data_IF_340292116761
#
_entry.id   IF_340292116761
#
_cell.length_a   1.000
_cell.length_b   1.000
_cell.length_c   1.000
_cell.angle_alpha   90.00
_cell.angle_beta   90.00
_cell.angle_gamma   90.00
#
_symmetry.space_group_name_H-M   'P 1'
#
loop_
_entity.id
_entity.type
_entity.pdbx_description
1 polymer ?
#
# COMPACT_ATOMS: atom_id res chain seq x y z
N UNK A 1 33.81 9.75 -7.11
CA UNK A 1 33.49 8.46 -6.73
C UNK A 1 32.45 8.28 -6.83
N UNK A 2 31.82 7.94 -7.45
CA UNK A 2 30.05 7.47 -8.23
C UNK A 2 29.14 8.68 -7.71
N UNK A 3 28.25 9.02 -8.61
CA UNK A 3 27.29 9.83 -7.81
C UNK A 3 26.03 8.60 -7.43
N UNK A 4 26.26 8.42 -6.33
CA UNK A 4 24.81 7.96 -5.78
C UNK A 4 23.58 9.06 -5.99
N UNK A 5 23.03 8.28 -7.22
CA UNK A 5 21.58 8.42 -7.85
C UNK A 5 21.01 7.67 -6.60
N UNK A 6 20.08 8.22 -5.84
CA UNK A 6 19.19 7.57 -5.15
C UNK A 6 18.33 7.61 -6.44
N UNK A 7 18.00 6.18 -6.58
CA UNK A 7 16.89 5.56 -7.38
C UNK A 7 15.83 5.56 -6.24
N UNK A 8 15.17 6.49 -6.52
CA UNK A 8 13.66 6.43 -5.70
C UNK A 8 13.48 5.10 -6.14
N UNK A 9 13.39 3.86 -5.43
CA UNK A 9 13.12 2.60 -6.04
C UNK A 9 11.35 2.55 -6.41
N UNK A 10 11.02 2.83 -6.95
CA UNK A 10 9.81 3.12 -7.11
C UNK A 10 9.07 1.82 -6.94
N UNK A 11 8.96 1.28 -5.73
CA UNK A 11 7.69 -0.30 -5.23
C UNK A 11 6.71 -0.03 -6.07
N UNK A 12 6.39 -0.71 -6.80
CA UNK A 12 4.14 -0.63 -7.05
C UNK A 12 4.11 -2.31 -6.78
N UNK A 13 3.00 -1.97 -6.43
CA UNK A 13 2.06 -3.50 -5.79
C UNK A 13 0.48 -3.22 -6.15
N UNK A 14 0.05 -4.21 -6.62
CA UNK A 14 -2.06 -4.47 -6.53
C UNK A 14 -1.84 -4.35 -5.53
N UNK A 15 -3.27 -3.59 -5.65
CA UNK A 15 -4.46 -3.80 -4.49
C UNK A 15 -5.56 -4.61 -5.00
N UNK A 16 -6.16 -5.79 -4.71
CA UNK A 16 -7.57 -6.50 -5.13
C UNK A 16 -8.11 -6.37 -4.07
N UNK A 17 -9.43 -5.48 -4.28
CA UNK A 17 -10.65 -5.35 -3.09
C UNK A 17 -11.60 -6.88 -3.50
N UNK A 18 -11.24 -8.04 -2.68
CA UNK A 18 -11.73 -8.90 -2.74
C UNK A 18 -13.29 -9.22 -1.99
N UNK A 19 -13.41 -7.91 -1.20
CA UNK A 19 -14.56 -7.90 -0.19
C UNK A 19 -16.13 -6.85 -0.90
N UNK A 20 -17.19 -7.04 -0.41
CA UNK A 20 -18.47 -6.40 -1.02
C UNK A 20 -18.40 -4.86 -0.94
N UNK A 21 -17.26 -4.44 -0.12
CA UNK A 21 -17.54 -2.95 0.47
C UNK A 21 -16.35 -2.12 -0.39
N UNK A 22 -16.82 -0.80 -1.23
CA UNK A 22 -15.88 -0.41 -1.85
C UNK A 22 -14.49 0.39 -0.77
N UNK A 23 -12.80 -0.44 -1.16
CA UNK A 23 -12.22 0.72 -0.61
C UNK A 23 -11.97 1.97 -0.98
N UNK A 24 -12.25 2.73 0.27
CA UNK A 24 -11.59 4.34 -0.27
C UNK A 24 -10.57 5.05 0.53
N UNK A 25 -9.41 3.45 0.96
CA UNK A 25 -7.99 4.27 1.38
C UNK A 25 -7.58 3.08 1.56
N UNK A 26 -6.10 3.30 1.23
CA UNK A 26 -5.04 2.26 1.71
C UNK A 26 -3.94 2.39 2.83
N UNK A 27 -3.56 2.67 3.50
CA UNK A 27 -2.73 2.62 4.82
C UNK A 27 -2.05 1.88 5.04
N UNK A 28 -0.96 2.34 4.96
CA UNK A 28 0.34 1.82 5.11
C UNK A 28 1.03 2.32 6.73
N UNK A 29 2.04 1.10 7.26
CA UNK A 29 2.58 1.64 8.56
C UNK A 29 3.98 0.71 8.41
N UNK A 30 4.49 1.16 9.22
CA UNK A 30 6.10 0.83 9.80
C UNK A 30 5.81 -0.54 11.27
N UNK A 31 4.68 0.29 12.25
CA UNK A 31 4.99 0.23 13.24
C UNK A 31 3.65 0.14 13.99
N UNK A 32 2.36 -0.12 12.97
CA UNK A 32 1.02 0.24 13.56
C UNK A 32 0.42 1.23 14.01
N UNK A 33 1.20 2.46 14.15
CA UNK A 33 0.93 3.22 15.12
C UNK A 33 0.44 4.82 14.39
N UNK A 34 1.67 4.88 13.45
CA UNK A 34 1.67 6.01 12.94
C UNK A 34 1.13 5.48 11.08
N UNK A 35 -0.20 5.86 10.95
CA UNK A 35 -0.47 5.58 9.19
C UNK A 35 -0.46 6.40 8.25
N UNK A 36 0.21 6.16 6.89
CA UNK A 36 0.00 6.45 6.04
C UNK A 36 -1.26 6.43 4.89
N UNK A 37 -1.09 6.81 3.99
CA UNK A 37 -2.44 6.45 2.93
C UNK A 37 -1.68 7.03 1.55
N UNK A 38 -2.48 5.54 0.86
CA UNK A 38 -1.98 5.73 -0.28
C UNK A 38 -3.60 6.56 -1.30
N UNK A 39 -3.07 7.41 -2.45
CA UNK A 39 -4.54 8.19 -2.99
C UNK A 39 -4.96 7.60 -4.14
N UNK A 40 -6.14 6.28 -3.65
CA UNK A 40 -6.14 5.41 -4.84
C UNK A 40 -7.79 6.45 -5.65
N UNK A 41 -7.51 7.90 -5.76
CA UNK A 41 -8.70 8.47 -6.01
C UNK A 41 -10.22 8.26 -5.44
N UNK A 42 -10.93 7.53 -6.34
CA UNK A 42 -12.60 7.41 -6.29
C UNK A 42 -12.74 5.79 -5.48
N UNK A 43 -11.53 5.70 -4.99
CA UNK A 43 -11.48 3.96 -4.49
C UNK A 43 -11.72 2.84 -5.08
N UNK A 44 -11.71 1.71 -4.77
CA UNK A 44 -11.37 0.39 -5.20
C UNK A 44 -12.19 -0.18 -5.39
N UNK A 45 -13.38 -0.45 -6.27
CA UNK A 45 -14.84 -1.09 -6.15
C UNK A 45 -14.58 -2.84 -5.97
N UNK A 46 -15.66 -2.95 -5.11
CA UNK A 46 -15.61 -4.61 -4.89
C UNK A 46 -14.81 -5.13 -6.53
N UNK A 47 -14.41 -6.25 -6.73
CA UNK A 47 -14.03 -7.05 -7.64
C UNK A 47 -12.76 -6.56 -8.22
N UNK A 48 -12.51 -5.58 -7.97
CA UNK A 48 -11.11 -4.51 -9.00
C UNK A 48 -9.84 -4.60 -8.39
N UNK A 49 -9.25 -4.26 -9.40
CA UNK A 49 -7.97 -4.14 -8.91
C UNK A 49 -6.98 -2.91 -9.26
N UNK A 50 -6.33 -2.09 -8.65
CA UNK A 50 -5.72 -1.11 -9.25
C UNK A 50 -4.50 -1.48 -8.60
N UNK A 51 -3.08 -0.95 -9.23
CA UNK A 51 -1.77 -0.53 -8.82
C UNK A 51 -1.54 0.44 -8.01
N UNK A 52 -0.67 0.52 -7.39
CA UNK A 52 -0.34 1.82 -5.96
C UNK A 52 1.14 1.54 -6.25
N UNK A 53 1.59 2.91 -6.14
CA UNK A 53 3.25 2.98 -5.98
C UNK A 53 3.32 3.75 -4.79
N UNK A 54 4.63 2.90 -4.63
CA UNK A 54 5.29 2.98 -2.95
C UNK A 54 6.54 3.92 -3.27
N UNK A 55 6.38 5.37 -3.22
CA UNK A 55 7.85 5.91 -3.42
C UNK A 55 8.99 5.75 -2.02
N UNK A 56 9.96 4.55 -2.31
CA UNK A 56 10.79 4.18 -0.54
C UNK A 56 11.38 5.71 -0.52
N UNK A 57 11.84 6.84 -1.52
CA UNK A 57 12.65 7.46 -1.49
C UNK A 57 12.21 9.26 -0.35
N UNK A 58 11.17 8.90 -0.35
CA UNK A 58 9.77 9.49 1.23
C UNK A 58 10.29 9.21 1.99
N UNK A 59 10.67 8.45 2.63
CA UNK A 59 10.77 7.61 4.03
C UNK A 59 11.81 6.83 4.57
N UNK A 60 13.06 6.02 3.42
CA UNK A 60 13.69 4.98 4.29
C UNK A 60 13.24 4.32 5.09
N UNK A 61 12.13 3.76 4.66
CA UNK A 61 11.36 2.83 5.96
C UNK A 61 12.15 1.54 5.52
N UNK A 62 11.72 0.69 6.55
CA UNK A 62 11.85 -0.53 6.40
C UNK A 62 11.17 -1.55 5.46
N UNK A 63 11.33 -2.12 4.61
CA UNK A 63 11.20 -3.39 3.18
C UNK A 63 9.90 -3.62 4.11
N UNK A 64 9.73 -4.34 5.39
CA UNK A 64 8.24 -5.13 5.81
C UNK A 64 7.38 -4.25 6.46
N UNK A 65 6.45 -3.48 5.64
CA UNK A 65 5.33 -2.27 6.25
C UNK A 65 3.53 -3.43 6.45
N UNK A 66 2.91 -3.00 7.25
CA UNK A 66 1.85 -3.01 8.27
C UNK A 66 0.69 -2.26 6.85
N UNK A 67 0.01 -3.30 5.99
CA UNK A 67 -1.23 -2.58 5.09
C UNK A 67 -2.39 -2.93 5.47
N UNK A 68 -3.51 -1.95 5.28
CA UNK A 68 -4.73 -2.25 5.55
C UNK A 68 -5.66 -1.28 4.94
N UNK A 69 -7.51 -1.92 4.77
CA UNK A 69 -8.13 -1.02 3.90
C UNK A 69 -8.48 -0.11 4.67
N UNK A 70 -8.87 1.37 4.39
CA UNK A 70 -10.56 1.34 5.11
C UNK A 70 -12.05 1.36 3.92
N UNK A 71 -12.87 0.65 4.12
CA UNK A 71 -13.99 0.39 3.13
C UNK A 71 -15.21 1.40 3.63
N UNK A 72 -16.07 1.82 2.55
CA UNK A 72 -16.65 3.24 2.70
C UNK A 72 -18.10 3.21 3.43
N UNK A 73 -18.12 1.84 4.02
CA UNK A 73 -18.85 1.43 5.18
C UNK A 73 -18.28 2.17 6.53
N UNK A 74 -17.06 2.42 6.21
CA UNK A 74 -15.75 3.65 7.76
C UNK A 74 -15.45 2.16 8.66
N UNK A 75 -15.68 0.74 8.36
CA UNK A 75 -14.75 -0.69 8.61
C UNK A 75 -13.65 -0.28 8.14
N UNK A 76 -12.54 -1.02 8.54
CA UNK A 76 -11.06 -1.52 8.32
C UNK A 76 -11.02 -2.78 8.14
N UNK A 77 -10.06 -2.65 7.53
CA UNK A 77 -9.24 -3.94 7.18
C UNK A 77 -8.23 -4.76 8.59
N UNK A 78 -8.24 -5.85 8.93
CA UNK A 78 -6.64 -6.63 9.58
C UNK A 78 -6.16 -5.81 9.11
N UNK A 79 -4.97 -5.64 9.80
CA UNK A 79 -3.72 -4.69 9.23
C UNK A 79 -2.67 -6.24 8.71
N UNK A 80 -2.28 -6.34 7.87
CA UNK A 80 -1.09 -7.77 7.79
C UNK A 80 -0.02 -6.74 6.89
N UNK A 81 1.20 -7.45 7.14
CA UNK A 81 2.47 -7.60 7.19
C UNK A 81 2.50 -7.74 6.00
N UNK A 82 3.30 -7.00 4.83
CA UNK A 82 4.04 -7.71 3.70
C UNK A 82 5.38 -7.54 3.34
N UNK A 83 6.33 -7.02 2.62
CA UNK A 83 7.71 -7.32 2.35
C UNK A 83 7.07 -6.30 0.52
N UNK A 84 7.54 -5.15 0.80
CA UNK A 84 7.72 -4.15 -0.82
C UNK A 84 9.26 -4.50 -1.44
N UNK A 85 10.08 -5.32 -0.79
CA UNK A 85 11.41 -5.18 -1.59
C UNK A 85 11.60 -6.65 -2.59
N UNK A 86 10.18 -7.11 -2.18
CA UNK A 86 10.01 -8.28 -3.22
C UNK A 86 9.50 -7.51 -4.66
N UNK A 87 9.70 -8.02 -5.44
CA UNK A 87 8.90 -7.58 -6.66
C UNK A 87 7.89 -8.43 -6.82
N UNK A 88 6.40 -7.81 -7.72
CA UNK A 88 4.99 -8.14 -8.20
C UNK A 88 4.54 -8.59 -6.84
N UNK A 89 4.40 -7.85 -5.78
CA UNK A 89 3.80 -8.14 -4.10
C UNK A 89 2.31 -7.66 -5.02
N UNK A 90 1.51 -8.72 -4.51
CA UNK A 90 -0.30 -8.47 -4.58
C UNK A 90 -0.67 -8.53 -3.42
N UNK A 91 -1.54 -7.61 -2.91
CA UNK A 91 -2.49 -7.35 -1.51
C UNK A 91 -3.79 -7.65 -2.24
N UNK A 92 -4.53 -8.58 -1.29
CA UNK A 92 -5.86 -8.58 -1.45
C UNK A 92 -6.37 -8.24 0.12
N UNK A 93 -7.66 -7.62 -0.57
CA UNK A 93 -8.16 -7.01 1.09
C UNK A 93 -9.74 -7.71 0.76
#
# INVERSE_FOLDING_TARGET
>A
MVATGAHADEFSFTATNTTNSTITEVLVSENKSDWGYFEIGSGIKPGSTVDLVWDQSTNSESCAQWVKATYADGSESEPAKFDFCEDGLEIDF
#
